data_IF_822738690511
#
_entry.id   IF_822738690511
#
_cell.length_a   1.000
_cell.length_b   1.000
_cell.length_c   1.000
_cell.angle_alpha   90.00
_cell.angle_beta   90.00
_cell.angle_gamma   90.00
#
_symmetry.space_group_name_H-M   'P 1'
#
loop_
_entity.id
_entity.type
_entity.pdbx_description
1 polymer ?
#
# COMPACT_ATOMS: atom_id res chain seq x y z
N UNK A 1 -7.08 -18.13 -24.00
CA UNK A 1 -6.87 -17.96 -22.97
C UNK A 1 -7.03 -17.07 -21.67
N UNK A 2 -8.43 -17.32 -21.09
CA UNK A 2 -8.92 -15.87 -20.85
C UNK A 2 -8.05 -14.87 -19.77
N UNK A 3 -8.30 -14.03 -20.77
CA UNK A 3 -7.49 -12.78 -20.18
C UNK A 3 -7.87 -11.94 -19.14
N UNK A 4 -9.40 -12.02 -18.69
CA UNK A 4 -9.83 -12.04 -18.03
C UNK A 4 -9.55 -12.54 -16.01
N UNK A 5 -9.78 -14.05 -16.07
CA UNK A 5 -9.50 -15.04 -14.76
C UNK A 5 -8.14 -14.19 -14.51
N UNK A 6 -7.09 -14.40 -15.35
CA UNK A 6 -5.26 -13.77 -14.95
C UNK A 6 -5.19 -12.05 -14.24
N UNK A 7 -6.03 -10.75 -15.21
CA UNK A 7 -6.45 -10.12 -14.43
C UNK A 7 -6.91 -9.64 -12.94
N UNK A 8 -7.80 -11.07 -12.39
CA UNK A 8 -8.33 -11.03 -11.39
C UNK A 8 -7.26 -12.02 -11.06
N UNK A 9 -6.81 -13.13 -11.11
CA UNK A 9 -5.19 -13.65 -10.27
C UNK A 9 -4.39 -12.76 -10.03
N UNK A 10 -3.97 -11.83 -10.78
CA UNK A 10 -3.01 -10.48 -10.58
C UNK A 10 -2.96 -9.64 -9.54
N UNK A 11 -4.20 -9.46 -8.85
CA UNK A 11 -4.80 -8.57 -8.27
C UNK A 11 -5.07 -9.13 -7.22
N UNK A 12 -5.68 -10.43 -6.83
CA UNK A 12 -5.32 -11.01 -5.52
C UNK A 12 -4.05 -11.49 -5.52
N UNK A 13 -2.80 -11.59 -6.14
CA UNK A 13 -1.63 -12.18 -5.82
C UNK A 13 -0.89 -10.90 -5.51
N UNK A 14 -0.97 -9.50 -6.13
CA UNK A 14 -0.71 -8.49 -5.77
C UNK A 14 -0.98 -8.13 -3.87
N UNK A 15 -2.34 -8.47 -3.13
CA UNK A 15 -2.80 -8.42 -1.96
C UNK A 15 -1.99 -9.03 -1.32
N UNK A 16 -1.71 -10.37 -1.24
CA UNK A 16 -1.17 -11.54 -0.57
C UNK A 16 -0.31 -10.97 0.43
N UNK A 17 0.62 -10.78 -0.19
CA UNK A 17 2.08 -9.59 0.34
C UNK A 17 1.68 -8.97 1.56
N UNK A 18 0.66 -8.78 1.23
CA UNK A 18 0.21 -7.38 2.04
C UNK A 18 -0.26 -7.82 3.67
N UNK A 19 -1.18 -9.21 3.78
CA UNK A 19 -1.35 -9.85 4.56
C UNK A 19 -0.75 -10.86 4.84
N UNK A 20 0.51 -11.30 4.61
CA UNK A 20 1.60 -11.77 4.55
C UNK A 20 2.05 -12.31 6.41
N UNK A 21 2.01 -11.15 6.79
CA UNK A 21 2.86 -11.02 8.23
C UNK A 21 2.04 -11.56 9.26
N UNK A 22 0.52 -11.62 8.89
CA UNK A 22 -0.41 -12.26 9.80
C UNK A 22 -0.83 -13.28 9.17
N UNK A 23 -1.19 -14.00 8.07
CA UNK A 23 -0.78 -15.07 7.50
C UNK A 23 0.16 -16.06 8.27
N UNK A 24 1.36 -15.78 8.51
CA UNK A 24 2.27 -16.65 9.28
C UNK A 24 2.02 -16.70 10.47
N UNK A 25 1.61 -15.68 11.21
CA UNK A 25 1.17 -15.68 12.14
C UNK A 25 0.12 -16.78 12.64
N UNK A 26 -0.83 -16.62 11.38
CA UNK A 26 -2.06 -17.56 11.75
C UNK A 26 -2.02 -18.97 11.59
N UNK A 27 -0.68 -18.80 10.30
CA UNK A 27 -0.18 -20.66 10.13
C UNK A 27 0.48 -21.11 11.29
N UNK A 28 1.35 -20.42 12.11
CA UNK A 28 1.88 -20.87 13.41
C UNK A 28 1.25 -20.97 14.40
N UNK A 29 0.06 -20.16 14.59
CA UNK A 29 -1.27 -20.68 15.43
C UNK A 29 -1.71 -22.05 15.05
N UNK A 30 -1.96 -21.97 14.01
CA UNK A 30 -2.38 -23.64 13.52
C UNK A 30 -1.54 -24.80 13.93
N UNK A 31 -0.64 -24.57 13.26
CA UNK A 31 0.30 -25.58 13.89
C UNK A 31 0.77 -25.66 15.20
N UNK A 32 1.03 -25.08 16.09
CA UNK A 32 0.92 -25.39 17.53
C UNK A 32 -0.16 -26.16 18.07
N UNK A 33 -1.81 -25.31 17.80
CA UNK A 33 -2.71 -25.69 18.06
C UNK A 33 -2.97 -27.12 17.50
N UNK A 34 -2.67 -27.59 16.14
CA UNK A 34 -2.53 -28.69 15.59
C UNK A 34 -1.72 -29.59 16.43
N UNK A 35 -0.71 -29.35 16.86
CA UNK A 35 0.61 -30.54 17.59
C UNK A 35 -0.38 -30.55 19.27
N UNK A 36 -0.94 -29.51 19.73
CA UNK A 36 -1.72 -29.96 21.17
C UNK A 36 -2.71 -30.42 21.12
N UNK A 37 -3.38 -30.54 20.02
CA UNK A 37 -5.22 -31.23 19.52
C UNK A 37 -4.66 -32.58 19.10
N UNK A 38 -3.58 -33.21 18.62
CA UNK A 38 -2.96 -34.84 18.56
C UNK A 38 -3.09 -35.16 19.87
N UNK A 39 -1.77 -34.16 20.89
CA UNK A 39 -1.43 -34.67 22.16
C UNK A 39 -3.13 -34.81 23.05
N UNK A 40 -3.91 -33.79 22.70
CA UNK A 40 -4.88 -34.03 23.65
C UNK A 40 -6.27 -34.97 23.68
N UNK A 41 -6.00 -34.86 22.01
CA UNK A 41 -7.78 -35.67 21.72
C UNK A 41 -7.17 -36.50 20.33
N UNK A 42 -6.20 -36.86 20.59
CA UNK A 42 -5.74 -38.29 19.98
C UNK A 42 -6.12 -39.84 19.80
N UNK A 43 -6.66 -39.65 21.14
CA UNK A 43 -7.02 -41.06 21.98
C UNK A 43 -8.75 -41.03 21.65
N UNK A 44 -9.43 -39.96 21.01
CA UNK A 44 -11.02 -40.14 20.97
C UNK A 44 -11.00 -41.05 19.85
N UNK A 45 -11.82 -41.93 20.10
CA UNK A 45 -12.64 -42.81 19.56
C UNK A 45 -14.27 -43.00 19.48
N UNK A 46 -14.61 -42.44 18.37
CA UNK A 46 -16.23 -42.80 17.61
C UNK A 46 -16.53 -44.37 17.70
N UNK A 47 -17.16 -44.90 17.85
CA UNK A 47 -17.88 -46.23 17.30
C UNK A 47 -19.40 -46.32 17.37
N UNK A 48 -19.85 -47.24 16.90
CA UNK A 48 -21.66 -47.40 16.48
C UNK A 48 -22.16 -47.24 17.87
N UNK A 49 -21.93 -47.70 19.26
CA UNK A 49 -22.16 -47.86 20.31
C UNK A 49 -22.03 -46.22 21.25
N UNK A 50 -20.75 -45.43 20.84
CA UNK A 50 -21.28 -44.40 21.06
C UNK A 50 -21.03 -43.21 19.95
N UNK A 51 -21.81 -42.50 19.45
CA UNK A 51 -21.91 -41.85 18.53
C UNK A 51 -21.45 -40.47 18.40
N UNK A 52 -20.57 -40.17 17.52
CA UNK A 52 -19.85 -38.70 17.43
C UNK A 52 -20.76 -37.77 16.64
N UNK A 53 -20.83 -36.32 16.90
CA UNK A 53 -22.03 -35.66 16.29
C UNK A 53 -21.21 -34.45 15.29
N UNK A 54 -19.75 -34.21 15.79
CA UNK A 54 -18.70 -33.21 15.44
C UNK A 54 -17.93 -33.85 14.99
N UNK A 55 -17.26 -35.48 15.85
CA UNK A 55 -16.12 -35.91 15.02
C UNK A 55 -16.78 -36.96 13.86
N UNK A 56 -15.72 -37.20 12.97
CA UNK A 56 -16.28 -38.62 12.01
C UNK A 56 -14.40 -38.65 11.64
N UNK A 57 -14.60 -39.89 10.61
CA UNK A 57 -13.70 -40.42 9.81
C UNK A 57 -12.48 -39.72 8.97
N UNK A 58 -13.34 -38.24 9.20
CA UNK A 58 -12.64 -37.30 8.01
C UNK A 58 -12.59 -36.15 8.89
N UNK A 59 -12.79 -35.95 9.88
CA UNK A 59 -13.11 -34.72 10.62
C UNK A 59 -12.64 -35.42 12.11
N UNK A 60 -11.09 -35.42 12.69
CA UNK A 60 -10.87 -36.26 13.88
C UNK A 60 -8.84 -35.89 14.20
N UNK A 61 -8.16 -35.84 15.46
CA UNK A 61 -7.04 -35.66 16.11
C UNK A 61 -6.06 -37.02 15.77
N UNK A 62 -6.07 -37.95 15.45
CA UNK A 62 -5.60 -38.61 15.18
C UNK A 62 -4.45 -39.02 14.90
N UNK A 63 -4.33 -38.16 13.51
CA UNK A 63 -2.93 -38.04 12.78
C UNK A 63 -2.61 -36.13 12.57
N UNK A 64 -1.57 -35.47 12.61
CA UNK A 64 -1.44 -34.12 12.38
C UNK A 64 -2.29 -33.41 11.26
N UNK A 65 -2.35 -34.11 9.87
CA UNK A 65 -2.87 -33.67 8.85
C UNK A 65 -4.17 -33.91 8.86
N UNK A 66 -5.20 -34.54 9.54
CA UNK A 66 -6.44 -34.57 9.92
C UNK A 66 -6.86 -33.54 10.86
N UNK A 67 -6.36 -33.73 12.00
CA UNK A 67 -6.01 -32.66 12.94
C UNK A 67 -5.79 -31.50 12.50
N UNK A 68 -4.85 -30.87 11.35
CA UNK A 68 -4.82 -29.21 11.13
C UNK A 68 -6.13 -29.73 10.27
N UNK A 69 -7.05 -30.39 9.41
CA UNK A 69 -8.11 -29.82 8.51
C UNK A 69 -9.40 -29.82 9.63
N UNK A 70 -9.32 -30.31 10.76
CA UNK A 70 -10.16 -30.40 11.38
C UNK A 70 -10.68 -28.87 12.04
N UNK A 71 -9.05 -28.52 12.49
CA UNK A 71 -9.02 -27.28 13.33
C UNK A 71 -9.86 -26.36 12.26
N UNK A 72 -8.87 -26.16 10.66
CA UNK A 72 -9.52 -25.47 9.95
C UNK A 72 -10.88 -25.31 9.74
N UNK A 73 -11.91 -26.35 9.83
CA UNK A 73 -13.20 -26.62 10.05
C UNK A 73 -13.68 -25.88 11.04
N UNK A 74 -12.59 -26.16 12.11
CA UNK A 74 -13.39 -25.75 13.22
C UNK A 74 -13.09 -23.61 13.51
N UNK A 75 -12.38 -23.25 12.41
CA UNK A 75 -11.87 -22.37 12.45
C UNK A 75 -12.75 -20.98 11.36
N UNK A 76 -13.26 -21.81 10.66
CA UNK A 76 -14.53 -21.97 9.59
C UNK A 76 -15.96 -21.66 10.18
N UNK A 77 -16.17 -22.05 11.56
CA UNK A 77 -16.93 -21.94 12.48
C UNK A 77 -18.30 -23.16 12.00
N UNK A 78 -17.73 -24.01 11.21
CA UNK A 78 -18.28 -25.56 11.21
C UNK A 78 -18.47 -26.17 12.16
N UNK A 79 -19.63 -26.35 12.93
CA UNK A 79 -20.03 -27.30 13.48
C UNK A 79 -19.09 -27.59 14.94
N UNK A 80 -18.25 -26.58 15.01
CA UNK A 80 -17.25 -26.59 16.54
C UNK A 80 -17.62 -26.83 17.56
N UNK A 81 -18.89 -26.80 18.05
CA UNK A 81 -19.91 -26.89 19.17
C UNK A 81 -19.60 -28.37 19.30
N UNK A 82 -20.21 -28.98 18.18
CA UNK A 82 -19.75 -30.93 17.73
C UNK A 82 -18.89 -31.59 18.30
N UNK A 83 -17.96 -30.91 17.49
CA UNK A 83 -16.26 -31.41 17.71
C UNK A 83 -16.12 -31.57 19.19
N UNK A 84 -16.47 -30.16 19.79
CA UNK A 84 -16.08 -29.99 21.03
C UNK A 84 -16.73 -30.60 22.10
N UNK A 85 -18.06 -31.04 22.21
CA UNK A 85 -19.00 -31.69 22.78
C UNK A 85 -18.63 -33.41 22.70
N UNK A 86 -18.01 -33.51 21.50
CA UNK A 86 -17.62 -34.86 21.55
C UNK A 86 -16.40 -34.95 22.49
N UNK A 87 -15.49 -34.15 22.14
CA UNK A 87 -13.98 -33.94 22.91
C UNK A 87 -14.42 -33.85 24.24
N UNK A 88 -15.46 -33.32 25.20
CA UNK A 88 -15.71 -33.56 26.49
C UNK A 88 -16.23 -34.95 26.71
N UNK A 89 -16.29 -35.40 25.99
CA UNK A 89 -17.43 -37.10 26.40
C UNK A 89 -15.93 -37.73 27.40
N UNK A 90 -16.11 -37.97 28.23
CA UNK A 90 -15.46 -38.60 29.53
C UNK A 90 -15.35 -39.98 28.82
N UNK A 91 -13.71 -40.52 28.61
CA UNK A 91 -13.49 -41.54 28.37
C UNK A 91 -14.03 -42.91 29.39
N UNK A 92 -15.27 -43.65 29.66
CA UNK A 92 -15.38 -44.49 30.42
C UNK A 92 -14.37 -45.90 30.22
N UNK A 93 -13.63 -45.84 29.49
CA UNK A 93 -12.50 -46.90 29.74
C UNK A 93 -12.16 -47.07 30.78
N UNK A 94 -12.36 -48.61 31.32
CA UNK A 94 -11.80 -49.30 32.29
C UNK A 94 -10.74 -48.80 32.98
N UNK A 95 -9.51 -48.72 32.29
CA UNK A 95 -8.03 -48.01 32.56
C UNK A 95 -8.40 -46.58 32.39
N UNK A 96 -9.04 -46.00 32.55
CA UNK A 96 -8.79 -44.77 31.79
C UNK A 96 -9.26 -44.00 32.98
N UNK A 97 -8.33 -43.08 34.27
CA UNK A 97 -8.81 -42.70 35.32
C UNK A 97 -9.72 -41.25 34.73
N UNK A 98 -10.96 -40.75 35.60
CA UNK A 98 -11.50 -39.91 35.49
C UNK A 98 -10.71 -38.29 35.39
N UNK A 99 -10.29 -38.09 34.81
CA UNK A 99 -9.31 -36.76 34.41
C UNK A 99 -9.90 -35.66 34.28
N UNK A 100 -10.43 -35.32 35.34
CA UNK A 100 -11.57 -33.99 35.38
C UNK A 100 -11.24 -32.58 35.16
N UNK A 101 -9.51 -32.68 35.14
CA UNK A 101 -8.54 -31.56 34.67
C UNK A 101 -8.88 -31.95 32.89
N UNK A 102 -8.83 -32.67 32.31
CA UNK A 102 -9.16 -32.57 30.33
C UNK A 102 -10.61 -32.50 30.30
N UNK A 103 -11.75 -32.43 30.86
CA UNK A 103 -12.81 -31.88 30.91
C UNK A 103 -13.15 -30.54 30.78
N UNK A 104 -12.57 -29.96 31.70
CA UNK A 104 -12.16 -28.56 31.76
C UNK A 104 -11.48 -28.17 30.82
N UNK A 105 -10.46 -28.47 30.24
CA UNK A 105 -9.44 -28.27 28.97
C UNK A 105 -9.76 -28.54 27.92
N UNK A 106 -10.82 -29.01 27.82
CA UNK A 106 -11.45 -28.97 25.75
C UNK A 106 -12.08 -27.76 26.22
N UNK A 107 -13.51 -27.19 26.75
CA UNK A 107 -13.88 -26.50 26.20
C UNK A 107 -12.86 -24.90 26.14
N UNK A 108 -11.91 -25.11 26.34
CA UNK A 108 -10.60 -23.83 27.05
C UNK A 108 -10.02 -24.31 25.75
N UNK A 109 -9.46 -25.13 25.59
CA UNK A 109 -8.63 -25.32 23.81
C UNK A 109 -9.38 -24.50 23.04
N UNK A 110 -11.10 -25.11 22.87
CA UNK A 110 -11.92 -24.82 21.52
C UNK A 110 -12.07 -23.73 21.52
N UNK A 111 -12.46 -22.83 22.62
CA UNK A 111 -12.63 -21.78 22.74
C UNK A 111 -11.72 -20.39 22.40
N UNK A 112 -10.62 -20.70 22.85
CA UNK A 112 -9.49 -20.14 22.81
C UNK A 112 -8.82 -19.65 21.58
N UNK A 113 -8.85 -21.23 20.55
CA UNK A 113 -8.57 -20.94 19.63
C UNK A 113 -9.55 -20.53 18.40
N UNK A 114 -10.86 -20.66 18.76
CA UNK A 114 -11.81 -20.11 17.79
C UNK A 114 -12.35 -18.46 17.95
N UNK A 115 -12.00 -17.73 19.53
CA UNK A 115 -11.62 -16.62 19.43
C UNK A 115 -10.55 -16.25 18.60
N UNK A 116 -9.06 -16.82 19.01
CA UNK A 116 -8.11 -16.59 17.93
C UNK A 116 -8.23 -16.39 16.99
N UNK A 117 -8.81 -17.69 16.30
CA UNK A 117 -8.86 -17.63 14.73
C UNK A 117 -9.66 -16.51 14.22
N UNK A 118 -10.78 -16.25 14.75
CA UNK A 118 -12.13 -15.07 13.97
C UNK A 118 -11.68 -13.96 14.74
N UNK A 119 -10.65 -13.46 15.84
CA UNK A 119 -9.48 -12.26 15.35
C UNK A 119 -8.83 -12.47 14.76
N UNK A 120 -8.17 -13.06 14.39
CA UNK A 120 -6.69 -13.07 12.72
C UNK A 120 -7.63 -12.80 11.82
N UNK A 121 -8.80 -13.42 11.50
CA UNK A 121 -9.51 -13.57 10.34
C UNK A 121 -9.99 -12.25 9.80
N UNK A 122 -10.81 -11.56 10.88
CA UNK A 122 -11.26 -10.31 10.73
C UNK A 122 -10.26 -9.22 10.79
N UNK A 123 -8.83 -9.34 11.56
CA UNK A 123 -7.75 -8.33 11.29
C UNK A 123 -7.21 -8.67 9.63
N UNK A 124 -7.24 -9.81 9.15
CA UNK A 124 -6.53 -9.85 7.99
C UNK A 124 -7.85 -9.20 6.96
N UNK A 125 -9.35 -9.17 7.07
CA UNK A 125 -10.56 -8.79 6.58
C UNK A 125 -10.48 -7.16 6.74
N UNK A 126 -10.10 -6.59 7.53
CA UNK A 126 -9.66 -5.18 8.19
C UNK A 126 -8.67 -4.64 7.72
N UNK A 127 -7.76 -5.37 7.31
CA UNK A 127 -6.20 -4.82 6.78
C UNK A 127 -6.60 -4.66 5.28
N UNK A 128 -6.80 -5.62 4.63
CA UNK A 128 -7.20 -5.56 3.36
C UNK A 128 -7.74 -4.57 2.45
N UNK A 129 -9.34 -4.19 3.29
CA UNK A 129 -10.30 -3.29 3.68
C UNK A 129 -9.53 -2.07 3.34
N UNK A 130 -8.57 -1.75 4.65
CA UNK A 130 -8.20 -0.43 4.90
C UNK A 130 -7.14 -0.38 3.83
N UNK A 131 -6.38 -1.67 3.13
CA UNK A 131 -5.65 -0.77 2.16
C UNK A 131 -6.03 -0.62 0.51
N UNK A 132 -7.38 -1.26 0.49
CA UNK A 132 -8.02 -1.12 -0.55
C UNK A 132 -8.83 0.94 -0.75
N UNK A 133 -9.36 0.84 0.35
CA UNK A 133 -9.53 2.50 0.89
C UNK A 133 -8.49 3.27 0.54
N UNK A 134 -7.29 3.07 1.34
CA UNK A 134 -5.65 4.20 1.26
C UNK A 134 -5.48 4.16 -0.10
N UNK A 135 -5.34 2.88 -1.36
CA UNK A 135 -5.21 3.00 -2.49
C UNK A 135 -6.34 3.35 -3.23
N UNK A 136 -7.39 3.55 -3.44
CA UNK A 136 -8.78 4.26 -3.88
C UNK A 136 -8.64 5.68 -3.26
N UNK A 137 -8.11 6.26 -2.03
CA UNK A 137 -7.85 7.18 -2.07
C UNK A 137 -6.96 8.40 -2.12
N UNK A 138 -5.34 7.24 -2.33
CA UNK A 138 -4.44 7.63 -3.17
C UNK A 138 -4.41 8.46 -4.39
N UNK A 139 -5.12 7.08 -5.56
CA UNK A 139 -5.54 7.33 -6.95
C UNK A 139 -6.16 8.53 -7.38
N UNK A 140 -7.05 9.05 -6.37
CA UNK A 140 -7.91 10.19 -6.54
C UNK A 140 -6.92 11.42 -5.99
N UNK A 141 -6.51 11.73 -4.76
CA UNK A 141 -5.76 12.35 -4.80
C UNK A 141 -4.93 12.71 -6.04
N UNK A 142 -4.12 12.37 -6.46
CA UNK A 142 -2.89 11.88 -7.62
C UNK A 142 -3.54 12.51 -8.53
N UNK A 143 -4.92 12.30 -9.11
CA UNK A 143 -5.95 12.35 -10.15
C UNK A 143 -6.08 14.03 -10.06
N UNK A 144 -6.41 14.21 -8.64
CA UNK A 144 -6.76 15.62 -8.61
C UNK A 144 -5.67 16.81 -9.18
N UNK A 145 -4.30 16.34 -8.23
CA UNK A 145 -3.01 17.15 -8.54
C UNK A 145 -2.45 16.95 -10.31
N UNK A 146 -2.77 16.02 -10.93
CA UNK A 146 -2.66 16.26 -12.20
C UNK A 146 -3.30 17.15 -12.96
N UNK A 147 -4.52 16.80 -12.86
CA UNK A 147 -5.98 17.93 -13.04
C UNK A 147 -5.21 19.66 -12.82
N UNK A 148 -5.10 19.65 -12.04
CA UNK A 148 -4.59 21.14 -11.14
C UNK A 148 -3.29 21.56 -12.03
N UNK A 149 -2.34 20.45 -11.96
CA UNK A 149 -1.23 21.07 -13.30
C UNK A 149 -1.53 21.57 -14.74
N UNK A 150 -2.49 20.47 -15.34
CA UNK A 150 -2.57 20.44 -16.72
C UNK A 150 -3.19 21.82 -16.83
N UNK A 151 -4.28 22.17 -15.92
CA UNK A 151 -5.25 23.37 -16.12
C UNK A 151 -3.75 24.42 -15.77
N UNK A 152 -3.21 24.76 -14.68
CA UNK A 152 -1.68 25.99 -14.74
C UNK A 152 -1.04 25.80 -15.93
N UNK A 153 -0.90 24.71 -16.72
CA UNK A 153 0.17 24.36 -18.16
C UNK A 153 -0.72 25.44 -18.91
N UNK A 154 -2.01 25.37 -19.16
CA UNK A 154 -2.63 25.13 -19.62
C UNK A 154 -3.40 27.15 -19.96
N UNK A 155 -2.87 27.93 -18.73
CA UNK A 155 -3.37 28.87 -18.45
C UNK A 155 -2.32 30.00 -18.83
N UNK A 156 -0.54 29.00 -18.73
CA UNK A 156 0.49 29.68 -19.00
C UNK A 156 0.66 29.80 -20.80
N UNK A 157 0.37 28.72 -21.07
CA UNK A 157 0.61 28.57 -22.60
C UNK A 157 -0.40 29.67 -23.54
N UNK A 158 -2.00 29.61 -22.77
CA UNK A 158 -2.54 30.73 -23.18
C UNK A 158 -2.54 32.01 -23.09
N UNK A 159 -1.35 32.40 -21.87
CA UNK A 159 -0.89 33.39 -21.76
C UNK A 159 0.27 34.27 -22.59
N UNK A 160 1.20 33.33 -23.16
CA UNK A 160 2.24 33.31 -23.91
C UNK A 160 1.50 33.28 -26.01
N UNK A 161 0.32 32.77 -25.71
CA UNK A 161 -0.09 33.00 -26.94
C UNK A 161 -0.51 34.04 -27.61
N UNK A 162 -1.01 35.05 -25.95
CA UNK A 162 -1.68 35.92 -25.90
C UNK A 162 -1.11 37.22 -26.21
N UNK A 163 0.19 36.93 -25.67
CA UNK A 163 1.44 37.92 -26.05
C UNK A 163 1.85 37.92 -27.37
N UNK A 164 2.03 36.53 -27.94
CA UNK A 164 2.45 36.79 -29.27
C UNK A 164 1.22 37.09 -30.31
N UNK A 165 0.17 37.51 -29.66
CA UNK A 165 -0.84 38.14 -30.79
C UNK A 165 -1.37 39.55 -30.31
N UNK A 166 -0.07 40.05 -29.88
CA UNK A 166 -0.37 41.25 -29.61
C UNK A 166 0.45 41.98 -30.93
N UNK A 167 -0.50 43.21 -31.85
CA UNK A 167 -0.06 43.44 -33.04
C UNK A 167 0.92 44.48 -32.73
N UNK A 168 2.36 44.38 -33.19
CA UNK A 168 3.28 45.39 -33.30
C UNK A 168 2.95 46.30 -33.69
N UNK A 169 3.27 47.05 -33.22
CA UNK A 169 2.90 48.87 -33.98
C UNK A 169 1.49 48.81 -33.05
N UNK A 170 1.40 50.63 -32.21
CA UNK A 170 0.56 51.13 -32.00
C UNK A 170 0.63 52.17 -33.08
N UNK A 171 -0.57 52.42 -33.82
CA UNK A 171 -0.65 53.33 -34.95
C UNK A 171 -0.40 54.61 -35.17
N UNK A 172 -0.10 55.21 -33.63
CA UNK A 172 0.53 56.42 -33.66
C UNK A 172 2.27 56.50 -33.56
N UNK A 173 2.68 55.39 -33.85
CA UNK A 173 4.02 55.67 -34.01
C UNK A 173 4.82 55.83 -35.34
N UNK A 174 3.57 55.12 -36.53
CA UNK A 174 3.64 55.26 -37.82
C UNK A 174 3.50 56.57 -38.46
N UNK A 175 2.62 57.57 -37.68
CA UNK A 175 2.72 58.37 -37.74
C UNK A 175 3.99 59.66 -37.82
N UNK A 176 4.51 59.32 -36.58
CA UNK A 176 6.30 60.22 -36.15
C UNK A 176 7.01 59.48 -37.14
N UNK A 177 7.19 58.39 -38.03
CA UNK A 177 8.60 57.63 -38.68
C UNK A 177 8.25 58.97 -40.14
N UNK A 178 7.04 59.10 -40.69
CA UNK A 178 6.70 59.62 -41.82
C UNK A 178 7.64 60.85 -42.33
N UNK A 179 7.13 61.77 -41.01
CA UNK A 179 8.05 63.23 -41.31
C UNK A 179 9.63 63.05 -41.06
N UNK A 180 10.36 61.90 -41.14
CA UNK A 180 11.91 61.98 -41.14
C UNK A 180 12.35 60.96 -42.11
N UNK A 181 12.61 60.96 -43.12
CA UNK A 181 12.69 60.40 -44.68
C UNK A 181 14.20 59.07 -43.89
N UNK A 182 13.92 58.08 -43.21
CA UNK A 182 14.95 57.33 -43.08
C UNK A 182 14.78 56.37 -43.25
N UNK A 183 15.33 55.31 -44.41
CA UNK A 183 15.19 54.24 -45.06
C UNK A 183 15.95 53.10 -44.14
N UNK A 184 15.11 52.40 -43.07
CA UNK A 184 15.57 51.19 -42.74
C UNK A 184 15.88 50.05 -43.41
N UNK A 185 16.48 49.21 -43.37
CA UNK A 185 16.75 47.88 -44.10
C UNK A 185 16.44 46.85 -42.95
N UNK A 186 15.67 45.80 -43.82
CA UNK A 186 14.78 44.98 -42.33
C UNK A 186 16.07 44.13 -42.06
N UNK A 187 16.16 43.69 -40.75
CA UNK A 187 17.10 42.81 -40.17
C UNK A 187 16.60 41.41 -40.61
N UNK A 188 16.56 40.38 -41.03
CA UNK A 188 16.29 39.09 -41.13
C UNK A 188 16.58 39.06 -39.82
N UNK A 189 15.43 37.55 -39.53
CA UNK A 189 15.05 36.66 -38.59
C UNK A 189 16.63 35.66 -38.31
N UNK A 190 17.15 35.67 -37.56
CA UNK A 190 18.63 34.87 -37.14
C UNK A 190 17.57 33.57 -36.69
N UNK A 191 17.73 32.72 -37.51
CA UNK A 191 16.95 31.20 -37.01
C UNK A 191 18.52 30.88 -35.46
N UNK A 192 17.80 30.41 -34.35
CA UNK A 192 18.63 29.26 -33.32
C UNK A 192 19.56 29.91 -32.99
N UNK A 193 19.73 30.19 -31.86
CA UNK A 193 20.79 29.86 -30.79
C UNK A 193 21.70 28.12 -30.50
N UNK A 194 22.95 27.86 -31.10
CA UNK A 194 23.56 26.89 -30.67
C UNK A 194 23.51 26.13 -29.74
N UNK A 195 23.91 24.86 -28.93
CA UNK A 195 23.81 24.52 -27.87
C UNK A 195 24.99 24.95 -27.07
N UNK A 196 25.83 25.89 -27.23
CA UNK A 196 26.88 25.97 -26.30
C UNK A 196 27.60 27.46 -26.63
N UNK A 197 26.64 28.56 -26.10
CA UNK A 197 27.11 29.84 -25.74
C UNK A 197 27.55 29.82 -24.03
N UNK A 198 29.15 29.98 -24.16
CA UNK A 198 29.13 30.15 -22.39
C UNK A 198 30.00 31.96 -22.37
N UNK A 199 28.56 32.55 -21.14
CA UNK A 199 28.64 33.84 -20.82
C UNK A 199 30.00 33.80 -19.83
N UNK A 200 31.00 35.26 -20.48
CA UNK A 200 31.73 35.53 -19.07
C UNK A 200 31.02 36.72 -18.75
N UNK A 201 30.72 36.76 -17.26
CA UNK A 201 30.57 37.52 -16.50
C UNK A 201 31.75 38.99 -16.69
N UNK A 202 31.74 40.12 -17.22
CA UNK A 202 32.63 41.44 -17.01
C UNK A 202 31.96 41.90 -15.83
N UNK A 203 32.61 41.54 -14.49
CA UNK A 203 32.56 42.34 -13.38
C UNK A 203 33.03 44.27 -14.04
N UNK A 204 32.62 44.91 -13.96
CA UNK A 204 32.62 46.00 -13.29
C UNK A 204 31.38 47.16 -13.40
N UNK A 205 30.78 47.69 -12.21
CA UNK A 205 30.86 49.14 -11.64
C UNK A 205 30.11 48.58 -10.08
N UNK A 206 31.25 49.33 -9.87
CA UNK A 206 30.58 50.24 -8.26
C UNK A 206 32.29 50.36 -7.53
N UNK A 207 32.39 51.48 -7.62
CA UNK A 207 32.82 52.32 -6.46
C UNK A 207 32.85 53.75 -6.40
N UNK A 208 32.32 54.13 -5.32
CA UNK A 208 32.12 56.10 -4.80
C UNK A 208 32.99 55.94 -3.93
N UNK A 209 34.09 57.17 -4.43
CA UNK A 209 34.58 58.15 -3.40
C UNK A 209 34.61 58.06 -2.11
N UNK A 210 36.45 58.34 -1.44
CA UNK A 210 36.26 58.86 -0.44
C UNK A 210 37.61 59.71 -0.23
N UNK A 211 37.99 61.04 -0.13
CA UNK A 211 39.52 61.47 -0.34
C UNK A 211 39.87 61.47 1.43
N UNK A 212 40.87 61.16 1.27
CA UNK A 212 41.60 61.57 2.56
C UNK A 212 42.62 60.22 2.66
N UNK A 213 43.97 59.98 3.10
CA UNK A 213 45.27 60.76 3.43
C UNK A 213 46.57 60.40 3.15
N UNK A 214 47.78 61.09 2.89
CA UNK A 214 48.87 60.54 3.37
C UNK A 214 49.62 60.13 2.00
N UNK A 215 50.28 60.39 1.21
CA UNK A 215 51.50 60.26 0.88
C UNK A 215 52.21 61.34 1.01
N UNK A 216 52.78 62.42 1.65
CA UNK A 216 53.92 62.36 1.76
C UNK A 216 54.72 63.27 1.11
N UNK A 217 55.23 64.78 0.93
CA UNK A 217 55.98 65.53 1.32
C UNK A 217 57.25 64.89 2.10
N UNK A 218 57.83 64.71 0.95
CA UNK A 218 59.22 64.31 0.77
C UNK A 218 60.06 62.99 0.31
N UNK A 219 60.77 63.33 -1.33
CA UNK A 219 61.78 63.10 -1.36
C UNK A 219 62.30 63.51 -3.10
N UNK A 220 62.65 64.68 -3.26
CA UNK A 220 63.61 65.30 -4.39
C UNK A 220 62.74 65.90 -5.72
#
# INVERSE_FOLDING_TARGET
MAKGIRALLDTVIQALPQVENLGLLFFLLFFIFTALGVELFGKLECSEERPCTGLDKHAHFKDFGMAFLTLFRIATGDNWNGIMKDALRQDDSPHGGKNHLMSALAPIYFVIFVLMAQFVLVNVVVAVLMKKLDESNRMMSDDTVIDEEIERQLEVDAHDRDYLEQPLIDDKELNFLNDNNISYFPLAKQLSLPPNLIFHSMSSVTECSEKDLFTLYNIM
#
